data_IF_120936318479
#
_entry.id   IF_120936318479
#
_cell.length_a   1.000
_cell.length_b   1.000
_cell.length_c   1.000
_cell.angle_alpha   90.00
_cell.angle_beta   90.00
_cell.angle_gamma   90.00
#
_symmetry.space_group_name_H-M   'P 1'
#
loop_
_entity.id
_entity.type
_entity.pdbx_description
1 polymer ?
#
# COMPACT_ATOMS: atom_id res chain seq x y z
N UNK A 1 4.31 6.39 23.97
CA UNK A 1 4.28 5.42 24.68
C UNK A 1 2.07 5.54 24.62
N UNK A 2 1.92 3.59 24.52
CA UNK A 2 0.77 3.99 24.69
C UNK A 2 -0.24 4.17 26.09
N UNK A 3 -0.98 5.04 26.18
CA UNK A 3 -1.46 5.08 27.15
C UNK A 3 -2.83 4.27 27.68
N UNK A 4 -2.84 3.08 28.39
CA UNK A 4 -3.36 1.98 28.90
C UNK A 4 -4.68 2.52 29.09
N UNK A 5 -5.20 4.15 29.57
CA UNK A 5 -6.17 4.50 29.75
C UNK A 5 -6.93 4.79 29.07
N UNK A 6 -6.70 4.41 27.37
CA UNK A 6 -7.03 4.97 26.49
C UNK A 6 -8.05 4.04 25.84
N UNK A 7 -7.77 2.86 26.55
CA UNK A 7 -8.82 1.58 25.68
C UNK A 7 -10.16 1.36 26.37
N UNK A 8 -11.10 1.03 25.66
CA UNK A 8 -12.09 0.03 26.12
C UNK A 8 -11.55 -1.32 25.70
N UNK A 9 -12.12 -2.15 27.41
CA UNK A 9 -11.29 -3.66 27.50
C UNK A 9 -13.15 -4.30 27.15
N UNK A 10 -13.80 -4.66 26.37
CA UNK A 10 -14.97 -5.25 25.98
C UNK A 10 -14.82 -6.06 25.22
N UNK A 11 -16.25 -7.23 24.81
CA UNK A 11 -16.46 -8.32 24.14
C UNK A 11 -17.49 -7.52 23.13
N UNK A 12 -17.25 -7.77 21.78
CA UNK A 12 -18.64 -7.25 20.88
C UNK A 12 -19.59 -7.35 21.15
N UNK A 13 -19.98 -8.45 21.83
CA UNK A 13 -21.33 -9.03 22.42
C UNK A 13 -21.96 -7.90 23.53
N UNK A 14 -21.15 -7.41 24.45
CA UNK A 14 -21.43 -6.77 25.27
C UNK A 14 -21.70 -4.79 24.89
N UNK A 15 -20.72 -4.46 23.90
CA UNK A 15 -20.75 -3.03 23.19
C UNK A 15 -22.20 -3.31 22.41
N UNK A 16 -22.69 -2.27 23.00
CA UNK A 16 -24.31 -1.33 23.00
C UNK A 16 -23.88 -0.09 21.75
N UNK A 17 -22.88 0.18 22.26
CA UNK A 17 -22.43 1.41 21.20
C UNK A 17 -22.38 0.84 19.69
N UNK A 18 -22.54 1.81 18.67
CA UNK A 18 -21.68 1.96 17.42
C UNK A 18 -19.94 1.17 17.27
N UNK A 19 -19.78 0.19 16.67
CA UNK A 19 -18.60 0.02 16.39
C UNK A 19 -18.37 -0.77 14.67
N UNK A 20 -16.82 -0.66 14.45
CA UNK A 20 -16.31 -1.35 13.58
C UNK A 20 -16.54 -2.66 13.80
N UNK A 21 -16.88 -3.90 13.51
CA UNK A 21 -16.70 -4.85 14.11
C UNK A 21 -15.70 -5.91 13.11
N UNK A 22 -14.28 -6.67 14.22
CA UNK A 22 -13.09 -7.48 13.47
C UNK A 22 -13.72 -7.95 12.09
N UNK A 23 -15.15 -8.46 12.39
CA UNK A 23 -15.52 -9.51 11.22
C UNK A 23 -16.04 -8.81 9.71
N UNK A 24 -15.69 -7.54 9.90
CA UNK A 24 -15.65 -6.58 8.59
C UNK A 24 -14.43 -6.65 7.95
N UNK A 25 -13.11 -6.91 8.96
CA UNK A 25 -11.89 -6.50 7.66
C UNK A 25 -11.85 -8.04 7.56
N UNK A 26 -10.53 -7.78 6.09
CA UNK A 26 -10.04 -9.27 5.69
C UNK A 26 -9.53 -10.40 6.42
N UNK A 27 -10.21 -11.85 6.16
CA UNK A 27 -9.91 -12.94 7.39
C UNK A 27 -8.73 -14.06 6.11
N UNK A 28 -8.19 -14.48 6.76
CA UNK A 28 -7.65 -15.50 6.01
C UNK A 28 -8.97 -16.70 6.17
N UNK A 29 -8.92 -17.50 5.28
CA UNK A 29 -9.60 -18.41 4.96
C UNK A 29 -9.41 -19.77 6.27
N UNK A 30 -10.61 -20.61 6.28
CA UNK A 30 -10.75 -21.38 7.46
C UNK A 30 -9.26 -22.58 7.20
N UNK A 31 -9.27 -22.64 6.04
CA UNK A 31 -8.31 -23.71 5.69
C UNK A 31 -6.64 -22.99 6.14
N UNK A 32 -6.11 -22.10 6.19
CA UNK A 32 -5.15 -20.91 6.08
C UNK A 32 -5.10 -21.15 7.81
N UNK A 33 -6.09 -20.52 8.55
CA UNK A 33 -6.62 -20.76 10.05
C UNK A 33 -6.08 -22.17 10.58
N UNK A 34 -6.49 -23.01 10.23
CA UNK A 34 -6.25 -24.65 10.72
C UNK A 34 -5.23 -25.31 10.39
N UNK A 35 -4.39 -24.71 9.17
CA UNK A 35 -2.81 -25.25 8.75
C UNK A 35 -2.04 -24.26 10.12
N UNK A 36 -2.17 -23.90 11.18
CA UNK A 36 -1.31 -22.97 11.93
C UNK A 36 -0.82 -21.25 11.59
N UNK A 37 -1.86 -21.11 11.13
CA UNK A 37 -1.24 -19.11 10.52
C UNK A 37 -1.35 -18.08 11.97
N UNK A 38 -0.65 -17.35 11.66
CA UNK A 38 -0.48 -16.89 12.71
C UNK A 38 -1.89 -15.75 13.15
N UNK A 39 -2.60 -15.60 12.44
CA UNK A 39 -3.60 -14.91 12.47
C UNK A 39 -4.84 -16.21 13.51
N UNK A 40 -5.91 -15.49 14.10
CA UNK A 40 -6.68 -16.55 14.65
C UNK A 40 -7.96 -15.85 14.31
N UNK A 41 -9.26 -17.10 14.51
CA UNK A 41 -10.20 -16.73 14.33
C UNK A 41 -10.89 -15.42 15.70
N UNK A 42 -11.31 -14.95 15.17
CA UNK A 42 -11.75 -13.93 16.08
C UNK A 42 -13.47 -14.26 16.47
N UNK A 43 -13.30 -14.03 17.94
CA UNK A 43 -14.33 -14.42 18.73
C UNK A 43 -15.31 -13.73 19.55
N UNK A 44 -16.19 -13.07 19.47
CA UNK A 44 -16.85 -12.14 19.50
C UNK A 44 -17.42 -11.78 20.98
N UNK A 45 -17.87 -13.03 21.67
CA UNK A 45 -18.20 -13.17 23.21
C UNK A 45 -16.25 -13.02 24.32
N UNK A 46 -15.01 -12.99 23.42
CA UNK A 46 -14.06 -12.59 24.22
C UNK A 46 -13.18 -11.32 24.22
N UNK A 47 -13.07 -10.35 25.17
CA UNK A 47 -13.06 -8.67 25.73
C UNK A 47 -11.43 -9.05 24.31
N UNK A 48 -11.63 -7.76 24.12
CA UNK A 48 -10.62 -6.86 23.22
C UNK A 48 -10.38 -5.29 23.28
N UNK A 49 -9.68 -4.66 23.04
CA UNK A 49 -9.32 -3.59 23.35
C UNK A 49 -9.86 -2.37 22.09
N UNK A 50 -10.57 -1.45 22.24
CA UNK A 50 -11.15 -0.71 21.54
C UNK A 50 -11.08 1.21 21.67
N UNK A 51 -10.73 1.36 20.38
CA UNK A 51 -10.45 2.38 20.75
C UNK A 51 -11.16 3.84 19.81
N UNK A 52 -12.15 5.11 20.70
CA UNK A 52 -12.31 5.97 19.95
C UNK A 52 -12.21 6.52 18.75
N UNK A 53 -13.24 6.13 17.04
CA UNK A 53 -12.71 6.63 15.96
C UNK A 53 -14.00 7.56 15.60
N UNK A 54 -14.28 8.36 14.48
CA UNK A 54 -15.03 8.70 14.18
C UNK A 54 -15.19 8.02 12.42
N UNK A 55 -16.42 7.78 12.34
CA UNK A 55 -16.44 7.45 10.61
C UNK A 55 -17.35 8.56 10.10
N UNK A 56 -16.22 8.91 8.76
CA UNK A 56 -16.33 9.83 7.73
C UNK A 56 -17.71 9.79 7.29
N UNK A 57 -18.82 8.52 7.06
CA UNK A 57 -19.55 8.15 6.07
C UNK A 57 -21.07 8.87 7.18
N UNK A 58 -21.01 8.12 8.11
CA UNK A 58 -22.07 8.30 9.44
C UNK A 58 -21.79 10.10 9.90
N UNK A 59 -20.76 10.55 9.96
CA UNK A 59 -20.81 11.80 11.10
C UNK A 59 -20.62 11.19 12.68
N UNK A 60 -20.52 10.01 12.86
CA UNK A 60 -20.65 9.70 14.16
C UNK A 60 -19.16 8.81 15.20
N UNK A 61 -19.34 9.22 16.40
CA UNK A 61 -17.96 8.31 17.22
C UNK A 61 -18.51 7.01 16.72
N UNK A 62 -17.50 5.80 16.51
CA UNK A 62 -17.74 4.54 16.53
C UNK A 62 -16.06 3.70 17.49
N UNK A 63 -16.93 2.68 17.97
CA UNK A 63 -15.78 1.89 18.25
C UNK A 63 -14.53 1.10 17.52
N UNK A 64 -13.30 1.20 17.32
CA UNK A 64 -12.39 0.42 16.57
C UNK A 64 -11.65 -0.11 17.09
N UNK A 65 -11.56 -1.71 16.73
CA UNK A 65 -10.27 -2.51 17.34
C UNK A 65 -9.06 -2.27 17.08
N UNK A 66 -8.36 -1.90 18.60
CA UNK A 66 -6.86 -0.87 18.91
C UNK A 66 -6.14 -1.68 18.03
N UNK A 67 -6.10 -2.84 17.65
CA UNK A 67 -4.98 -3.62 16.60
C UNK A 67 -4.79 -3.70 15.42
N UNK A 68 -6.47 -2.74 14.72
CA UNK A 68 -6.52 -2.53 13.75
C UNK A 68 -6.11 -0.82 13.39
N UNK A 69 -5.70 -0.19 14.54
CA UNK A 69 -5.37 1.12 14.74
C UNK A 69 -3.78 1.72 14.93
N UNK A 70 -3.80 0.57 16.07
CA UNK A 70 -2.26 0.85 16.28
C UNK A 70 -0.83 -0.49 15.54
N UNK A 71 0.13 0.09 15.15
CA UNK A 71 0.82 -0.81 14.05
C UNK A 71 1.77 -1.66 15.37
N UNK A 72 1.99 -1.04 16.62
CA UNK A 72 2.87 -2.02 17.27
C UNK A 72 2.16 -2.66 18.35
N UNK A 73 0.80 -2.48 18.60
CA UNK A 73 0.02 -2.69 19.72
C UNK A 73 0.56 -4.40 19.90
N UNK A 74 1.29 -4.71 21.10
CA UNK A 74 0.70 -6.60 21.36
C UNK A 74 -0.47 -6.88 21.93
N UNK A 75 -0.66 -8.17 21.32
CA UNK A 75 -1.88 -9.17 21.21
C UNK A 75 -2.23 -8.91 22.75
N UNK A 76 -3.06 -8.76 23.17
CA UNK A 76 -3.78 -9.16 24.27
C UNK A 76 -3.81 -9.93 24.68
N UNK A 77 -4.64 -10.53 23.80
CA UNK A 77 -5.22 -12.11 23.70
C UNK A 77 -5.17 -13.19 22.05
N UNK A 78 -5.69 -14.41 21.82
CA UNK A 78 -5.52 -14.22 21.14
C UNK A 78 -7.09 -13.99 19.73
N UNK A 79 -8.00 -13.58 20.49
CA UNK A 79 -8.71 -12.71 19.76
C UNK A 79 -8.83 -11.69 19.22
N UNK A 80 -7.89 -10.88 19.61
CA UNK A 80 -7.13 -9.78 19.07
C UNK A 80 -6.54 -10.12 17.70
N UNK A 81 -5.64 -11.68 17.47
CA UNK A 81 -4.87 -11.59 16.57
C UNK A 81 -5.80 -12.14 15.26
N UNK A 82 -6.66 -11.44 15.32
CA UNK A 82 -8.03 -11.46 14.04
C UNK A 82 -7.36 -10.77 12.66
N UNK A 83 -6.58 -9.70 13.10
CA UNK A 83 -5.67 -9.12 11.77
C UNK A 83 -4.12 -8.74 11.93
N UNK A 84 -3.73 -8.69 11.05
CA UNK A 84 -1.69 -8.41 10.76
C UNK A 84 -1.96 -6.40 10.78
N UNK A 85 -1.74 -5.85 12.07
CA UNK A 85 -1.53 -4.59 11.95
C UNK A 85 -0.52 -3.76 10.85
N UNK A 86 -1.49 -2.94 9.99
CA UNK A 86 -1.11 -2.51 8.40
C UNK A 86 -0.70 -0.87 8.34
N UNK A 87 -0.08 0.06 8.04
CA UNK A 87 0.33 1.23 7.84
C UNK A 87 -0.55 1.92 7.22
N UNK A 88 -1.20 1.40 6.23
CA UNK A 88 -2.53 1.41 4.94
C UNK A 88 -3.70 2.52 6.08
N UNK A 89 -3.24 3.68 5.16
CA UNK A 89 -4.40 4.79 5.88
C UNK A 89 -3.92 5.89 7.49
N UNK A 90 -2.84 5.22 7.17
CA UNK A 90 -2.02 6.39 8.67
C UNK A 90 -1.34 7.44 7.52
N UNK A 91 -1.58 8.36 8.23
CA UNK A 91 -1.43 9.54 7.63
C UNK A 91 -1.11 10.56 8.98
N UNK A 92 0.04 11.61 8.62
CA UNK A 92 0.18 12.59 9.39
C UNK A 92 0.59 14.18 8.70
N UNK A 93 -0.25 15.19 9.09
CA UNK A 93 -0.50 16.32 8.60
C UNK A 93 -0.46 17.75 9.61
N UNK A 94 -0.16 18.92 9.46
CA UNK A 94 -0.40 20.13 10.41
C UNK A 94 -1.78 20.20 10.00
N UNK A 95 -2.54 19.77 9.33
CA UNK A 95 -3.82 20.62 8.83
C UNK A 95 -4.70 18.36 9.17
N UNK A 96 -5.58 18.45 10.18
CA UNK A 96 -6.80 16.90 10.05
C UNK A 96 -7.10 17.27 8.62
N UNK A 97 -7.78 17.52 8.01
CA UNK A 97 -8.53 17.25 6.50
C UNK A 97 -6.97 16.90 5.96
N UNK A 98 -6.03 17.43 5.76
CA UNK A 98 -5.08 17.15 4.90
C UNK A 98 -4.87 15.82 5.14
N UNK A 99 -4.02 15.74 6.47
CA UNK A 99 -4.01 14.06 7.04
C UNK A 99 -5.01 12.81 6.71
N UNK A 100 -6.63 13.56 7.08
CA UNK A 100 -7.76 12.43 6.53
C UNK A 100 -7.37 12.09 5.11
N UNK A 101 -7.16 13.11 4.41
CA UNK A 101 -7.20 13.10 3.04
C UNK A 101 -5.67 11.87 2.56
N UNK A 102 -4.91 12.45 3.03
CA UNK A 102 -3.50 11.24 2.72
C UNK A 102 -3.51 9.92 2.74
N UNK A 103 -4.25 9.98 4.37
CA UNK A 103 -4.83 8.75 4.45
C UNK A 103 -5.84 7.86 3.51
N UNK A 104 -6.88 9.12 3.18
CA UNK A 104 -7.72 7.99 2.23
C UNK A 104 -6.59 7.78 0.73
N UNK A 105 -6.18 8.77 0.65
CA UNK A 105 -5.50 8.37 -0.70
C UNK A 105 -4.83 7.00 -0.58
N UNK A 106 -3.77 7.33 0.35
CA UNK A 106 -2.94 5.73 0.85
C UNK A 106 -4.15 4.52 0.27
N UNK A 107 -4.91 4.39 0.78
CA UNK A 107 -6.22 3.37 1.26
C UNK A 107 -6.47 2.74 -0.43
N UNK A 108 -6.88 4.28 -1.23
CA UNK A 108 -7.19 4.39 -2.69
C UNK A 108 -6.19 3.61 -3.43
N UNK A 109 -4.61 3.92 -3.13
CA UNK A 109 -3.51 2.77 -3.62
C UNK A 109 -3.05 1.75 -3.41
N UNK A 110 -3.62 1.22 -2.35
CA UNK A 110 -2.91 -0.01 -2.15
C UNK A 110 -4.21 -0.85 -2.49
N UNK A 111 -5.46 -0.47 -2.67
CA UNK A 111 -6.53 -1.27 -3.33
C UNK A 111 -5.93 -1.24 -4.84
N UNK A 112 -5.91 -0.51 -5.57
CA UNK A 112 -5.05 -0.42 -6.67
C UNK A 112 -4.21 -1.36 -7.15
N UNK A 113 -2.85 -1.10 -6.43
CA UNK A 113 -2.08 -2.20 -6.12
C UNK A 113 -2.16 -3.86 -6.14
N UNK A 114 -3.10 -4.20 -5.03
CA UNK A 114 -3.84 -5.40 -4.73
C UNK A 114 -4.87 -5.82 -6.08
N UNK A 115 -5.51 -5.41 -6.12
CA UNK A 115 -6.63 -5.75 -7.47
C UNK A 115 -5.41 -5.56 -8.82
N UNK A 116 -3.89 -5.10 -8.76
CA UNK A 116 -3.02 -5.04 -10.33
C UNK A 116 -2.61 -6.40 -9.79
N UNK A 117 -1.89 -6.64 -8.80
CA UNK A 117 -1.20 -8.08 -7.84
C UNK A 117 -2.41 -9.14 -8.36
N UNK A 118 -3.53 -9.20 -7.43
CA UNK A 118 -4.40 -10.53 -7.57
C UNK A 118 -4.84 -10.57 -8.84
N UNK A 119 -5.08 -9.49 -9.53
CA UNK A 119 -5.70 -9.84 -11.10
C UNK A 119 -4.83 -9.88 -12.43
N UNK A 120 -3.60 -9.92 -11.82
CA UNK A 120 -2.51 -9.44 -13.05
C UNK A 120 -2.88 -8.73 -13.95
N UNK A 121 -3.28 -7.61 -13.62
CA UNK A 121 -4.40 -6.72 -14.70
C UNK A 121 -3.07 -5.94 -15.20
N UNK A 122 -3.44 -5.95 -16.98
CA UNK A 122 -2.94 -5.50 -18.22
C UNK A 122 -3.19 -3.89 -18.13
N UNK A 123 -2.79 -3.20 -17.22
CA UNK A 123 -2.55 -1.67 -17.14
C UNK A 123 -1.90 -1.00 -17.78
N UNK A 124 -2.94 0.05 -18.92
CA UNK A 124 -2.48 1.13 -19.28
C UNK A 124 -1.08 1.63 -19.18
N UNK A 125 -0.01 1.30 -19.93
CA UNK A 125 0.99 2.44 -20.30
C UNK A 125 1.09 3.66 -20.47
N UNK A 126 1.45 4.41 -19.42
CA UNK A 126 1.85 5.84 -19.72
C UNK A 126 3.12 6.01 -20.88
N UNK A 127 3.12 6.13 -21.92
CA UNK A 127 4.20 6.73 -22.28
C UNK A 127 5.17 8.22 -21.89
N UNK A 128 6.48 7.67 -21.59
CA UNK A 128 6.93 8.49 -21.36
C UNK A 128 7.48 9.70 -22.41
N UNK A 129 6.55 10.86 -22.40
CA UNK A 129 7.16 11.77 -23.29
C UNK A 129 7.81 12.88 -22.83
N UNK A 130 8.61 13.13 -24.07
CA UNK A 130 9.43 14.48 -23.40
C UNK A 130 8.99 16.08 -23.53
N UNK A 131 7.40 15.81 -24.26
CA UNK A 131 6.62 16.83 -24.92
C UNK A 131 6.11 17.73 -23.88
N UNK A 132 6.45 17.59 -22.44
CA UNK A 132 5.31 18.34 -21.52
C UNK A 132 4.32 17.94 -20.77
N UNK A 133 3.88 17.41 -21.22
CA UNK A 133 3.11 15.87 -20.03
C UNK A 133 3.39 15.98 -18.83
N UNK A 134 5.00 15.54 -18.63
CA UNK A 134 5.56 15.32 -17.47
C UNK A 134 6.14 16.60 -16.22
N UNK A 135 5.43 16.77 -15.27
CA UNK A 135 6.01 17.47 -14.50
C UNK A 135 7.21 17.64 -14.42
N UNK A 136 8.42 18.85 -14.82
CA UNK A 136 10.14 19.01 -14.69
C UNK A 136 10.29 17.98 -13.88
N UNK A 137 9.95 18.00 -12.16
CA UNK A 137 10.61 16.50 -11.21
C UNK A 137 10.27 15.56 -11.91
N UNK A 138 9.28 15.05 -12.03
CA UNK A 138 9.15 13.77 -12.67
C UNK A 138 9.69 13.60 -13.55
N UNK A 139 9.95 14.60 -14.65
CA UNK A 139 10.94 14.51 -15.80
C UNK A 139 12.15 14.18 -15.60
N UNK A 140 13.16 14.88 -14.34
CA UNK A 140 14.35 15.04 -14.13
C UNK A 140 14.37 13.48 -13.29
N UNK A 141 13.54 12.86 -12.16
CA UNK A 141 13.80 11.86 -11.96
C UNK A 141 13.27 10.72 -13.10
N UNK A 142 13.07 10.70 -14.13
CA UNK A 142 12.67 9.42 -15.20
C UNK A 142 14.23 9.81 -15.73
N UNK A 143 14.94 11.00 -16.52
CA UNK A 143 15.68 10.64 -16.74
C UNK A 143 17.08 10.83 -16.12
N UNK A 144 17.31 10.89 -14.57
CA UNK A 144 18.37 10.45 -13.92
C UNK A 144 18.42 9.31 -13.73
N UNK A 145 16.88 8.68 -13.08
CA UNK A 145 16.91 6.61 -13.55
C UNK A 145 18.11 6.10 -14.60
N UNK A 146 17.50 6.94 -15.96
CA UNK A 146 17.96 5.87 -17.65
C UNK A 146 19.11 6.50 -17.22
N UNK A 147 19.64 7.21 -16.86
CA UNK A 147 21.57 7.27 -16.83
C UNK A 147 21.72 6.69 -15.68
N UNK A 148 21.64 5.81 -15.25
CA UNK A 148 22.12 4.80 -13.92
C UNK A 148 21.55 3.68 -14.59
N UNK A 149 21.22 3.77 -15.69
CA UNK A 149 20.55 1.97 -16.28
C UNK A 149 19.59 1.71 -15.89
N UNK A 150 18.69 2.52 -15.13
CA UNK A 150 17.06 1.91 -14.72
C UNK A 150 16.34 1.99 -15.41
N UNK A 151 15.50 1.38 -16.36
CA UNK A 151 14.54 1.49 -16.97
C UNK A 151 13.08 1.86 -16.23
N UNK A 152 12.58 2.91 -16.24
CA UNK A 152 10.67 2.45 -15.50
C UNK A 152 9.90 3.18 -16.63
N UNK A 153 9.06 1.95 -16.52
CA UNK A 153 8.09 2.07 -17.15
C UNK A 153 6.42 2.28 -15.53
N UNK A 154 5.71 2.91 -16.43
CA UNK A 154 5.00 3.76 -15.70
C UNK A 154 3.55 3.44 -16.35
N UNK A 155 2.44 2.87 -15.40
CA UNK A 155 1.08 2.16 -15.85
C UNK A 155 -0.03 3.39 -14.66
N UNK A 156 -0.98 3.70 -15.52
CA UNK A 156 -2.49 4.24 -15.06
C UNK A 156 -2.98 3.04 -14.39
N UNK A 157 -2.94 2.78 -12.70
CA UNK A 157 -3.93 1.84 -12.61
C UNK A 157 -4.80 2.27 -11.71
N UNK A 158 -5.55 3.35 -12.00
CA UNK A 158 -6.73 4.37 -11.95
C UNK A 158 -8.17 3.38 -12.02
N UNK A 159 -8.23 3.05 -10.28
CA UNK A 159 -9.91 1.94 -10.66
C UNK A 159 -10.96 2.83 -10.71
N UNK A 160 -11.98 2.08 -10.80
CA UNK A 160 -13.58 3.23 -10.63
C UNK A 160 -13.99 3.91 -9.90
N UNK A 161 -12.92 4.69 -8.49
CA UNK A 161 -12.99 5.56 -7.53
C UNK A 161 -12.65 6.74 -8.71
N UNK A 162 -11.87 6.57 -9.96
CA UNK A 162 -11.36 7.96 -10.29
C UNK A 162 -10.47 8.70 -9.98
N UNK A 163 -9.38 7.71 -8.72
CA UNK A 163 -8.54 9.00 -8.34
C UNK A 163 -7.26 8.62 -8.81
N UNK A 164 -6.49 9.49 -9.24
CA UNK A 164 -5.34 9.10 -10.46
C UNK A 164 -3.84 8.13 -9.25
N UNK A 165 -4.18 7.06 -9.75
CA UNK A 165 -3.31 6.10 -9.30
C UNK A 165 -1.94 5.66 -10.11
N UNK A 166 -0.62 5.70 -10.46
CA UNK A 166 0.68 5.54 -10.71
C UNK A 166 0.78 4.79 -10.53
N UNK A 167 1.08 3.46 -11.27
CA UNK A 167 2.01 1.96 -10.96
C UNK A 167 3.01 2.28 -11.21
N UNK A 168 4.54 1.61 -10.92
CA UNK A 168 5.69 2.50 -11.53
C UNK A 168 6.36 0.90 -11.37
N UNK A 169 7.35 0.21 -12.44
CA UNK A 169 8.13 -1.12 -12.40
C UNK A 169 9.25 -0.65 -12.91
N UNK A 170 10.56 -0.55 -12.07
CA UNK A 170 11.33 -0.38 -12.60
C UNK A 170 12.62 -1.28 -12.87
N UNK A 171 13.28 -1.76 -13.87
CA UNK A 171 13.95 -2.56 -14.28
C UNK A 171 15.62 -2.09 -14.28
N UNK A 172 16.24 -3.07 -13.81
CA UNK A 172 18.44 -2.66 -14.19
C UNK A 172 18.76 -4.58 -14.89
N UNK A 173 19.27 -3.74 -15.82
CA UNK A 173 20.12 -5.34 -16.00
C UNK A 173 21.74 -4.85 -14.99
N UNK A 174 22.12 -4.29 -14.51
CA UNK A 174 23.31 -4.04 -14.03
C UNK A 174 23.16 -4.31 -12.68
N UNK A 175 21.85 -4.55 -11.95
CA UNK A 175 21.79 -5.16 -10.20
C UNK A 175 20.81 -6.10 -10.43
N UNK A 176 22.11 -7.28 -9.93
CA UNK A 176 20.70 -8.54 -9.40
C UNK A 176 19.90 -8.49 -8.16
N UNK A 177 20.22 -7.63 -6.91
CA UNK A 177 19.76 -7.65 -5.88
C UNK A 177 18.15 -7.01 -6.11
N UNK A 178 18.07 -5.91 -7.15
CA UNK A 178 17.13 -5.23 -7.41
C UNK A 178 16.97 -5.20 -8.76
N UNK A 179 16.92 -6.04 -9.27
CA UNK A 179 17.38 -5.80 -10.97
C UNK A 179 15.34 -5.77 -11.04
N UNK A 180 14.77 -5.51 -10.87
CA UNK A 180 13.13 -4.79 -10.75
C UNK A 180 12.84 -4.32 -9.50
N UNK A 181 11.89 -3.68 -9.11
CA UNK A 181 11.27 -2.66 -8.35
C UNK A 181 10.17 -1.95 -8.66
N UNK A 182 8.94 -2.56 -7.65
CA UNK A 182 7.73 -1.88 -8.15
C UNK A 182 7.17 -0.86 -6.96
N UNK A 183 6.42 0.52 -6.88
CA UNK A 183 5.75 1.11 -6.24
C UNK A 183 4.70 1.66 -6.90
N UNK A 184 3.87 2.45 -6.33
CA UNK A 184 2.98 3.45 -6.58
C UNK A 184 2.60 4.50 -5.75
N UNK A 185 1.55 5.51 -5.90
CA UNK A 185 1.82 6.64 -5.63
C UNK A 185 -0.03 7.12 -6.50
N UNK A 186 -0.73 7.86 -5.45
CA UNK A 186 -2.26 8.80 -5.45
C UNK A 186 -2.15 9.93 -5.23
N UNK A 187 -2.64 10.41 -6.18
CA UNK A 187 -2.88 11.60 -5.87
C UNK A 187 -4.53 12.18 -5.92
N UNK A 188 -5.02 13.75 -5.90
CA UNK A 188 -6.42 14.00 -6.59
C UNK A 188 -5.61 14.71 -8.40
N UNK A 189 -4.48 15.08 -8.51
CA UNK A 189 -3.75 15.08 -9.80
C UNK A 189 -2.72 14.06 -10.59
N UNK A 190 -3.06 13.78 -11.50
CA UNK A 190 -2.38 13.00 -12.70
C UNK A 190 -0.30 13.50 -12.23
N UNK A 191 -0.44 15.02 -11.77
CA UNK A 191 0.82 15.40 -12.12
C UNK A 191 1.55 15.31 -11.25
N UNK A 192 0.53 15.34 -9.49
CA UNK A 192 0.93 15.01 -8.84
C UNK A 192 1.71 13.74 -8.35
N UNK A 193 0.86 12.71 -8.74
CA UNK A 193 0.90 10.78 -8.51
C UNK A 193 2.06 10.67 -9.28
N UNK A 194 2.64 11.35 -10.40
CA UNK A 194 3.61 10.77 -10.84
C UNK A 194 4.88 11.62 -10.55
N UNK A 195 4.65 12.68 -9.62
CA UNK A 195 6.02 13.62 -9.11
C UNK A 195 6.57 12.54 -7.93
N UNK A 196 4.83 12.11 -7.32
CA UNK A 196 5.13 11.29 -5.81
C UNK A 196 5.42 10.09 -6.02
N UNK A 197 5.48 8.94 -7.07
CA UNK A 197 5.91 7.70 -7.68
C UNK A 197 7.37 7.67 -7.71
N UNK A 198 8.26 8.93 -8.15
CA UNK A 198 9.07 8.75 -8.15
C UNK A 198 10.11 9.28 -6.96
N UNK A 199 9.03 9.98 -5.78
CA UNK A 199 9.95 10.24 -4.56
C UNK A 199 9.99 8.93 -3.82
N UNK A 200 8.55 8.05 -3.90
CA UNK A 200 8.79 6.85 -3.01
C UNK A 200 9.81 5.67 -3.68
N UNK A 201 9.61 5.11 -5.60
CA UNK A 201 10.90 4.38 -5.87
C UNK A 201 11.80 5.08 -5.06
N UNK A 202 12.24 6.04 -5.42
CA UNK A 202 13.76 6.22 -4.17
C UNK A 202 13.59 6.16 -3.22
N UNK A 203 12.90 6.13 -2.32
CA UNK A 203 12.79 5.46 -0.51
C UNK A 203 12.86 3.99 -0.62
N UNK A 204 12.21 3.51 -1.59
CA UNK A 204 12.20 2.21 -1.64
C UNK A 204 13.18 1.57 -1.96
N UNK A 205 13.84 1.91 -3.04
CA UNK A 205 15.00 1.47 -3.21
C UNK A 205 16.25 1.75 -2.51
N UNK A 206 16.31 2.79 -1.53
CA UNK A 206 17.37 3.08 -0.22
C UNK A 206 17.15 2.33 0.79
N UNK A 207 15.73 1.88 1.09
CA UNK A 207 15.29 1.37 1.94
C UNK A 207 15.85 -0.58 2.01
N UNK A 208 15.58 -0.66 0.72
CA UNK A 208 15.92 -1.62 0.62
C UNK A 208 17.33 -2.47 0.43
N UNK A 209 18.07 -1.33 -0.28
CA UNK A 209 19.26 -1.61 -0.07
C UNK A 209 20.08 -1.63 1.37
N UNK A 210 19.44 -0.55 2.21
CA UNK A 210 19.77 -0.66 3.37
C UNK A 210 19.42 -2.31 3.92
N UNK A 211 18.38 -2.69 3.90
CA UNK A 211 18.21 -3.77 4.65
C UNK A 211 19.06 -5.59 3.36
N UNK A 212 19.36 -4.68 2.84
CA UNK A 212 20.38 -5.83 2.13
C UNK A 212 21.64 -6.22 2.67
N UNK A 213 21.71 -4.85 2.72
CA UNK A 213 23.26 -4.65 3.30
C UNK A 213 23.74 -5.16 4.97
N UNK A 214 22.45 -5.13 5.13
CA UNK A 214 22.22 -5.73 6.82
C UNK A 214 22.03 -7.17 6.86
N UNK A 215 21.83 -7.76 6.07
CA UNK A 215 21.65 -9.46 5.86
C UNK A 215 22.74 -10.06 5.08
N UNK A 216 23.27 -10.66 6.26
CA UNK A 216 24.15 -11.77 5.44
C UNK A 216 24.13 -12.94 5.07
N UNK A 217 22.65 -12.98 4.95
CA UNK A 217 22.00 -14.88 4.29
C UNK A 217 20.22 -14.36 3.70
N UNK A 218 20.17 -13.90 2.74
CA UNK A 218 18.94 -14.06 1.70
C UNK A 218 19.20 -14.86 0.98
N UNK A 219 19.52 -16.20 1.57
CA UNK A 219 18.96 -17.81 1.56
C UNK A 219 17.24 -18.12 1.81
N UNK A 220 16.49 -17.88 0.76
CA UNK A 220 15.23 -18.69 0.58
C UNK A 220 14.90 -18.32 1.90
N UNK A 221 13.23 -17.02 1.62
CA UNK A 221 12.80 -17.25 2.78
C UNK A 221 11.43 -18.18 2.47
N UNK A 222 11.26 -19.02 3.05
CA UNK A 222 9.67 -20.03 2.99
C UNK A 222 9.05 -18.94 3.78
N UNK A 223 9.48 -18.13 4.52
CA UNK A 223 8.17 -17.24 5.62
C UNK A 223 8.48 -15.76 4.86
N UNK A 224 8.23 -15.23 3.92
CA UNK A 224 8.05 -13.70 3.70
C UNK A 224 6.85 -13.47 4.70
N UNK A 225 7.60 -12.79 5.77
CA UNK A 225 6.35 -12.53 6.38
C UNK A 225 6.03 -11.40 6.77
N UNK A 226 6.97 -10.17 5.94
CA UNK A 226 7.05 -8.79 5.74
C UNK A 226 6.85 -8.14 5.00
N UNK A 227 6.55 -6.90 4.41
CA UNK A 227 6.87 -6.40 3.10
C UNK A 227 8.47 -6.25 2.75
N UNK A 228 9.18 -5.80 3.21
CA UNK A 228 10.62 -5.46 3.29
C UNK A 228 11.30 -7.34 2.62
N UNK A 229 10.90 -8.32 3.17
CA UNK A 229 11.24 -9.34 2.58
C UNK A 229 10.87 -10.10 1.49
N UNK A 230 9.48 -9.78 1.39
CA UNK A 230 8.56 -9.79 0.06
C UNK A 230 9.22 -8.83 -1.08
N UNK A 231 9.32 -7.75 -1.14
CA UNK A 231 10.41 -6.62 -1.81
C UNK A 231 11.76 -7.03 -2.59
N UNK A 232 12.27 -7.89 -1.44
CA UNK A 232 14.03 -8.51 -1.31
C UNK A 232 14.16 -9.76 -2.34
N UNK A 233 12.50 -10.21 -2.14
CA UNK A 233 12.87 -11.61 -2.70
C UNK A 233 12.04 -11.53 -4.14
N UNK A 234 11.23 -10.60 -4.36
CA UNK A 234 10.59 -10.20 -6.12
C UNK A 234 11.54 -9.43 -6.88
N UNK A 235 12.61 -8.38 -5.80
CA UNK A 235 13.75 -7.56 -6.64
C UNK A 235 14.55 -8.14 -7.04
N UNK A 236 14.90 -9.77 -6.77
CA UNK A 236 15.91 -10.76 -7.65
C UNK A 236 15.97 -10.97 -9.16
N UNK A 237 17.09 -10.89 -9.85
CA UNK A 237 16.53 -11.25 -11.28
C UNK A 237 15.88 -12.74 -11.68
N UNK A 238 15.88 -13.36 -10.75
CA UNK A 238 15.06 -14.71 -10.94
C UNK A 238 13.21 -14.70 -10.86
N UNK A 239 13.20 -13.60 -10.42
CA UNK A 239 11.79 -13.31 -10.49
C UNK A 239 11.22 -12.40 -11.21
N UNK A 240 11.88 -12.07 -12.60
CA UNK A 240 11.34 -11.05 -13.45
C UNK A 240 9.99 -11.20 -14.49
N UNK A 241 10.41 -12.28 -14.42
CA UNK A 241 8.85 -13.24 -15.28
C UNK A 241 7.31 -12.64 -14.33
N UNK A 242 7.55 -12.81 -13.25
CA UNK A 242 6.30 -12.20 -12.41
C UNK A 242 5.76 -10.91 -12.71
N UNK A 243 6.37 -10.01 -13.26
CA UNK A 243 6.11 -8.85 -14.00
C UNK A 243 5.77 -8.75 -15.37
N UNK A 244 5.54 -9.89 -16.02
CA UNK A 244 5.55 -9.58 -17.76
C UNK A 244 4.49 -9.34 -17.97
N UNK A 245 2.80 -9.96 -17.33
CA UNK A 245 1.89 -9.04 -17.29
C UNK A 245 1.35 -7.43 -17.85
N UNK A 246 2.48 -6.94 -17.03
CA UNK A 246 2.44 -5.71 -17.01
C UNK A 246 2.89 -5.24 -18.23
N UNK A 247 4.58 -5.47 -18.59
CA UNK A 247 4.96 -5.51 -19.33
C UNK A 247 4.56 -5.87 -20.96
N UNK A 248 3.33 -6.80 -20.86
CA UNK A 248 3.02 -7.14 -22.18
C UNK A 248 1.60 -6.24 -22.47
N UNK A 249 1.34 -5.02 -22.05
CA UNK A 249 -0.05 -4.31 -21.80
C UNK A 249 -0.04 -3.41 -23.03
N UNK A 250 -0.92 -3.52 -24.16
CA UNK A 250 -0.94 -2.99 -25.67
C UNK A 250 -1.42 -1.73 -25.41
N UNK A 251 -1.87 -1.44 -24.31
CA UNK A 251 -2.97 -0.34 -24.12
C UNK A 251 -2.13 0.87 -23.23
N UNK A 252 -2.38 1.91 -24.40
CA UNK A 252 -1.23 2.86 -24.03
C UNK A 252 -2.39 4.25 -23.35
N UNK A 253 -2.06 5.56 -22.47
CA UNK A 253 -2.38 6.47 -21.96
C UNK A 253 -1.49 7.51 -21.80
N UNK A 254 -1.87 8.56 -21.68
CA UNK A 254 -1.14 9.54 -21.00
C UNK A 254 -1.43 10.49 -20.06
N UNK A 255 -0.72 11.16 -19.34
CA UNK A 255 -1.20 12.14 -18.11
C UNK A 255 -2.73 12.32 -18.16
N UNK A 256 -2.69 13.63 -19.06
CA UNK A 256 -4.10 14.31 -19.76
C UNK A 256 -5.45 13.55 -20.04
N UNK A 257 -5.13 12.37 -20.29
CA UNK A 257 -6.29 11.66 -20.06
C UNK A 257 -6.87 10.84 -19.02
N UNK A 258 -6.38 11.10 -17.93
CA UNK A 258 -6.28 10.08 -16.95
C UNK A 258 -7.46 11.32 -15.88
N UNK A 259 -8.36 10.45 -15.28
CA UNK A 259 -9.15 11.31 -14.28
C UNK A 259 -8.18 12.60 -13.27
N UNK A 260 -9.10 13.35 -13.32
CA UNK A 260 -8.77 14.70 -12.59
C UNK A 260 -10.03 14.93 -12.33
N UNK A 261 -9.67 14.94 -10.69
CA UNK A 261 -11.23 15.36 -9.76
C UNK A 261 -10.88 16.62 -9.56
N UNK A 262 -9.94 17.37 -9.14
CA UNK A 262 -10.15 18.78 -9.03
C UNK A 262 -10.19 19.66 -10.20
N UNK A 263 -10.30 18.79 -11.23
CA UNK A 263 -10.87 19.80 -12.74
C UNK A 263 -12.15 19.73 -13.00
N UNK A 264 -13.28 19.21 -12.08
CA UNK A 264 -14.65 18.86 -11.89
C UNK A 264 -15.10 19.85 -10.95
N UNK A 265 -13.86 20.58 -9.75
CA UNK A 265 -14.50 21.79 -9.12
C UNK A 265 -14.77 22.92 -8.98
N UNK A 266 -14.32 23.33 -10.17
CA UNK A 266 -14.67 25.10 -10.79
C UNK A 266 -15.19 24.87 -12.35
#
# INVERSE_FOLDING_TARGET
>A
MWDARSFLLESENNLQERLVSPNQFPRCSTAELDSGHVLRRYDPGVPIRWVRGWSLTSGHQVWVPATAVYLHLPYLNDSERFIRSVSTGCAVHESMRKAVLNGLLEVVERDAIALTWLHELPLPRIAASEAGEFPPEALASWKSYRDYGIETHLFDATTDFGIPVIFALQISDQDDDIAQLVGAASALEPAEALTKVFREMASIRIALRAFLAQSTSIKIYPDVANVTGGAALMGQRAYRDAFSFLLNSERETSPSRMPNPVSYTH
#
